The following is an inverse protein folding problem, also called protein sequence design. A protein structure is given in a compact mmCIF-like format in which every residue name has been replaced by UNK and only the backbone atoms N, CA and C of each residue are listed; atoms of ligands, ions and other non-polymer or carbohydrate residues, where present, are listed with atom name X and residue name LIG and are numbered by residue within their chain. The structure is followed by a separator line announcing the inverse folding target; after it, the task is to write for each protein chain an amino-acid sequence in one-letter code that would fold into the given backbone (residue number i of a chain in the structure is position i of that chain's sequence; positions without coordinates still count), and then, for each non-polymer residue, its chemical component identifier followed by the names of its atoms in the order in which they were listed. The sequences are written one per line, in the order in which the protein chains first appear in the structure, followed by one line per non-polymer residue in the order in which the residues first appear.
data_IF_511771022629
#
_entry.id   IF_511771022629
#
_cell.length_a   1.000
_cell.length_b   1.000
_cell.length_c   1.000
_cell.angle_alpha   90.00
_cell.angle_beta   90.00
_cell.angle_gamma   90.00
#
_symmetry.space_group_name_H-M   'P 1'
#
loop_
_entity.id
_entity.type
_entity.pdbx_description
1 polymer ?
#
# COMPACT_ATOMS: atom_id res chain seq x y z
N UNK A 1 13.11 -6.18 11.87
CA UNK A 1 14.28 -7.11 10.81
C UNK A 1 13.27 -6.32 9.21
N UNK A 2 14.30 -6.67 8.64
CA UNK A 2 14.24 -6.08 7.31
C UNK A 2 13.47 -6.75 6.55
N UNK A 3 12.26 -6.38 5.69
CA UNK A 3 11.59 -6.89 4.86
C UNK A 3 12.06 -6.24 3.47
N UNK A 4 11.27 -7.44 2.08
CA UNK A 4 11.72 -7.07 0.90
C UNK A 4 10.79 -7.38 -0.27
N UNK A 5 10.95 -6.80 -0.86
CA UNK A 5 9.65 -6.81 -2.09
C UNK A 5 10.91 -6.69 -3.47
N UNK A 6 10.05 -7.85 -4.35
CA UNK A 6 11.02 -8.00 -5.66
C UNK A 6 9.61 -7.75 -7.11
N UNK A 7 10.45 -7.54 -7.89
CA UNK A 7 9.52 -6.66 -9.66
C UNK A 7 9.98 -7.88 -9.92
N UNK A 8 9.41 -9.70 -9.92
CA UNK A 8 10.04 -10.37 -11.39
C UNK A 8 8.80 -10.80 -12.54
N UNK A 9 9.71 -10.85 -13.25
CA UNK A 9 9.32 -11.70 -14.61
C UNK A 9 9.42 -13.05 -15.25
N UNK A 10 8.74 -13.81 -15.01
CA UNK A 10 8.80 -15.28 -15.28
C UNK A 10 9.51 -15.75 -13.89
N UNK A 11 9.97 -15.48 -12.85
CA UNK A 11 10.80 -15.72 -11.71
C UNK A 11 12.32 -15.21 -12.11
N UNK A 12 11.87 -14.26 -12.71
CA UNK A 12 13.68 -13.40 -12.64
C UNK A 12 13.43 -12.47 -12.12
N UNK A 13 14.29 -11.74 -10.97
CA UNK A 13 13.88 -10.49 -10.13
C UNK A 13 14.74 -9.94 -11.37
N UNK A 14 14.11 -8.06 -11.04
CA UNK A 14 14.17 -7.13 -11.99
C UNK A 14 14.57 -6.11 -11.58
N UNK A 15 13.65 -5.70 -10.25
CA UNK A 15 14.02 -4.70 -9.34
C UNK A 15 13.59 -5.49 -7.79
N UNK A 16 14.65 -5.20 -7.28
CA UNK A 16 14.41 -5.29 -5.82
C UNK A 16 14.87 -4.21 -4.81
N UNK A 17 13.60 -4.09 -3.81
CA UNK A 17 13.74 -3.31 -2.66
C UNK A 17 13.86 -3.58 -1.74
N UNK A 18 14.54 -2.56 -0.45
CA UNK A 18 14.62 -3.10 1.07
C UNK A 18 13.57 -2.33 1.94
N UNK A 19 12.77 -2.62 3.07
CA UNK A 19 12.05 -2.37 3.22
C UNK A 19 10.55 -0.91 2.95
N UNK A 20 10.25 -0.98 1.30
CA UNK A 20 9.74 -0.18 0.83
C UNK A 20 9.56 -0.88 -0.25
N UNK A 21 8.13 -0.98 -1.42
CA UNK A 21 8.22 -0.82 -2.76
C UNK A 21 8.14 0.33 -3.83
N UNK A 22 8.34 -0.04 -5.09
CA UNK A 22 7.76 0.92 -5.45
C UNK A 22 7.15 0.05 -6.61
N UNK A 23 5.51 0.90 -7.13
CA UNK A 23 4.85 0.04 -8.54
C UNK A 23 5.42 0.19 -9.57
N UNK A 24 6.29 0.66 -10.10
CA UNK A 24 6.83 0.99 -11.42
C UNK A 24 5.93 0.59 -12.72
N UNK A 25 5.76 0.14 -13.40
CA UNK A 25 4.59 0.38 -14.38
C UNK A 25 3.02 -0.48 -13.81
N UNK A 26 2.88 -1.24 -12.50
CA UNK A 26 2.12 -1.42 -11.88
C UNK A 26 0.94 -0.49 -11.76
N UNK A 27 -0.19 -1.02 -11.64
CA UNK A 27 -1.47 0.01 -10.84
C UNK A 27 -1.95 -0.78 -10.16
N UNK A 28 -2.74 0.26 -9.00
CA UNK A 28 -3.87 -0.52 -8.12
C UNK A 28 -4.94 -1.39 -8.58
N UNK A 29 -4.87 -1.27 -9.60
CA UNK A 29 -6.16 -2.05 -9.62
C UNK A 29 -5.62 -3.68 -10.30
N UNK A 30 -4.46 -3.81 -10.71
CA UNK A 30 -3.35 -4.76 -10.52
C UNK A 30 -3.17 -5.59 -9.49
N UNK A 31 -3.46 -4.92 -8.29
CA UNK A 31 -3.35 -5.44 -7.09
C UNK A 31 -4.55 -7.11 -6.74
N UNK A 32 -3.67 -8.20 -6.32
CA UNK A 32 -4.39 -9.55 -6.02
C UNK A 32 -3.78 -10.27 -4.96
N UNK A 33 -5.34 -10.56 -4.19
CA UNK A 33 -4.44 -11.52 -3.23
C UNK A 33 -4.93 -12.97 -3.33
N UNK A 34 -3.76 -13.74 -3.01
CA UNK A 34 -3.52 -14.58 -3.18
C UNK A 34 -4.09 -16.04 -1.92
N UNK A 35 -4.87 -16.82 -1.86
CA UNK A 35 -4.81 -17.77 -0.44
C UNK A 35 -3.31 -18.56 -0.83
N UNK A 36 -2.29 -18.68 0.43
CA UNK A 36 -1.97 -19.52 0.17
C UNK A 36 -2.04 -21.27 0.47
N UNK A 37 -1.40 -22.17 -0.57
CA UNK A 37 -1.63 -23.82 -0.50
C UNK A 37 -1.54 -24.41 0.67
N UNK A 38 -0.35 -23.71 1.04
CA UNK A 38 0.59 -24.55 2.29
C UNK A 38 0.21 -23.81 3.86
N UNK A 39 0.43 -22.74 4.02
CA UNK A 39 0.89 -21.81 5.06
C UNK A 39 -0.83 -21.16 5.77
N UNK A 40 -1.56 -21.40 4.96
CA UNK A 40 -3.45 -20.62 4.91
C UNK A 40 -2.98 -19.08 4.83
N UNK A 41 -1.75 -18.54 5.04
CA UNK A 41 -1.51 -17.32 5.03
C UNK A 41 -1.21 -16.44 3.45
N UNK A 42 -2.60 -15.32 3.30
CA UNK A 42 -2.89 -14.90 1.85
C UNK A 42 -1.05 -14.10 1.78
N UNK A 43 -0.90 -14.65 0.44
CA UNK A 43 -0.08 -13.66 -0.36
C UNK A 43 -0.46 -12.32 -1.10
N UNK A 44 0.21 -11.24 -1.20
CA UNK A 44 -0.10 -9.75 -1.57
C UNK A 44 0.91 -9.34 -2.62
N UNK A 45 -0.31 -9.43 -3.72
CA UNK A 45 1.12 -9.04 -5.14
C UNK A 45 0.44 -8.31 -5.94
N UNK A 46 1.18 -7.47 -6.67
CA UNK A 46 0.84 -6.69 -8.05
C UNK A 46 0.73 -7.75 -9.40
N UNK A 47 -0.13 -7.91 -10.08
CA UNK A 47 0.21 -8.96 -11.45
C UNK A 47 -0.22 -8.30 -12.93
N UNK A 48 0.43 -8.42 -13.59
CA UNK A 48 0.31 -7.43 -14.61
C UNK A 48 0.78 -8.65 -15.73
N UNK A 49 0.36 -8.49 -17.06
CA UNK A 49 0.70 -9.84 -18.34
C UNK A 49 1.94 -9.18 -19.07
N UNK A 50 2.45 -9.73 -19.70
CA UNK A 50 3.89 -9.51 -20.05
C UNK A 50 3.14 -8.45 -21.54
N UNK A 51 2.79 -9.00 -22.18
CA UNK A 51 1.63 -8.00 -23.20
C UNK A 51 1.35 -7.04 -22.58
N UNK A 52 0.95 -6.64 -21.44
CA UNK A 52 0.42 -5.31 -20.93
C UNK A 52 1.69 -4.75 -20.64
N UNK A 53 2.66 -5.52 -19.92
CA UNK A 53 4.29 -4.40 -19.50
C UNK A 53 5.12 -4.15 -20.75
N UNK A 54 4.81 -5.13 -21.84
CA UNK A 54 5.49 -4.79 -23.21
C UNK A 54 5.02 -2.93 -23.37
N UNK A 55 3.30 -3.06 -23.94
CA UNK A 55 3.05 -2.26 -24.09
C UNK A 55 3.30 -0.74 -23.30
N UNK A 56 3.38 -1.08 -22.20
CA UNK A 56 3.54 0.23 -21.26
C UNK A 56 5.34 0.83 -21.54
N UNK A 57 6.06 -0.20 -21.04
CA UNK A 57 7.38 0.09 -21.86
C UNK A 57 7.87 0.74 -22.92
N UNK A 58 6.91 -0.12 -23.95
CA UNK A 58 6.94 0.70 -25.61
C UNK A 58 6.41 2.28 -25.55
N UNK A 59 5.48 2.01 -24.50
CA UNK A 59 4.77 3.97 -24.68
C UNK A 59 5.60 5.09 -23.86
N UNK A 60 6.50 4.12 -22.91
CA UNK A 60 7.82 5.18 -22.48
C UNK A 60 9.09 5.28 -23.28
N UNK A 61 8.28 4.68 -24.09
CA UNK A 61 10.10 4.58 -25.07
C UNK A 61 11.18 3.44 -24.79
N UNK A 62 11.08 2.66 -24.25
CA UNK A 62 11.58 1.06 -24.23
C UNK A 62 11.08 0.18 -25.00
N UNK A 63 11.99 -0.38 -26.14
CA UNK A 63 12.03 -1.21 -26.79
C UNK A 63 13.06 -2.48 -27.07
N UNK A 64 12.78 -3.15 -28.24
CA UNK A 64 13.76 -4.16 -28.59
C UNK A 64 15.17 -3.25 -29.05
N UNK A 65 14.51 -1.98 -29.74
CA UNK A 65 15.55 -0.96 -30.38
C UNK A 65 16.68 0.17 -28.92
N UNK A 66 15.81 0.30 -28.55
CA UNK A 66 16.87 1.13 -26.96
C UNK A 66 17.63 -0.23 -25.98
N UNK A 67 16.93 -1.34 -25.91
CA UNK A 67 17.85 -2.44 -25.17
C UNK A 67 19.12 -2.66 -25.97
N UNK A 68 19.01 -2.45 -27.61
CA UNK A 68 19.94 -2.81 -27.88
C UNK A 68 20.87 -1.66 -27.66
N UNK A 69 20.41 -0.10 -28.35
CA UNK A 69 22.00 0.50 -27.96
C UNK A 69 22.71 0.17 -26.12
N UNK A 70 21.52 0.22 -25.27
CA UNK A 70 21.81 0.14 -24.05
C UNK A 70 22.65 -1.34 -24.18
N UNK A 71 22.90 -2.42 -24.71
CA UNK A 71 23.55 -3.65 -24.71
C UNK A 71 24.70 -3.01 -25.22
N UNK A 72 24.98 -2.06 -26.36
CA UNK A 72 25.94 -2.24 -27.24
C UNK A 72 27.38 -1.28 -26.69
N UNK A 73 26.58 -0.34 -25.73
CA UNK A 73 26.85 0.57 -24.69
C UNK A 73 27.48 0.33 -23.56
N UNK A 74 27.24 -1.19 -23.05
CA UNK A 74 27.15 -1.70 -21.37
C UNK A 74 28.45 -2.58 -22.03
N UNK A 75 27.94 -3.45 -23.10
CA UNK A 75 29.09 -4.37 -23.72
C UNK A 75 30.74 -3.79 -23.78
N UNK A 76 30.67 -2.37 -24.89
CA UNK A 76 31.81 -1.77 -24.21
C UNK A 76 32.21 -1.39 -23.63
N UNK A 77 31.69 -0.64 -22.48
CA UNK A 77 31.85 -0.68 -21.01
C UNK A 77 32.45 -2.08 -20.78
N UNK A 78 31.98 -3.07 -20.26
CA UNK A 78 32.46 -4.18 -20.45
C UNK A 78 33.92 -4.78 -20.42
N UNK A 79 33.89 -4.36 -21.90
CA UNK A 79 35.38 -4.91 -22.79
C UNK A 79 36.45 -3.78 -22.08
N UNK A 80 35.77 -2.75 -21.90
CA UNK A 80 37.12 -1.29 -21.55
C UNK A 80 37.40 -1.66 -19.77
N UNK A 81 36.40 -2.02 -18.98
CA UNK A 81 36.37 -3.16 -17.97
C UNK A 81 37.64 -3.79 -17.49
N UNK A 82 37.43 -5.09 -18.43
CA UNK A 82 38.31 -6.28 -18.32
C UNK A 82 39.54 -5.80 -18.97
N UNK A 83 39.93 -4.93 -19.65
CA UNK A 83 41.37 -3.93 -20.28
C UNK A 83 41.89 -3.20 -19.29
N UNK A 84 40.88 -2.34 -18.46
CA UNK A 84 41.39 -1.27 -17.35
C UNK A 84 42.37 -2.50 -16.26
N UNK A 85 41.05 -3.79 -15.91
CA UNK A 85 41.52 -4.54 -15.15
C UNK A 85 42.80 -5.59 -15.43
N UNK A 86 42.87 -6.57 -16.56
CA UNK A 86 43.85 -6.59 -17.05
C UNK A 86 45.67 -6.00 -17.79
N UNK A 87 45.17 -4.60 -17.45
CA UNK A 87 46.36 -3.29 -17.47
C UNK A 87 46.98 -3.65 -15.61
N UNK A 88 46.03 -3.25 -14.61
CA UNK A 88 46.62 -3.55 -13.57
C UNK A 88 46.77 -5.03 -13.16
N UNK A 89 46.08 -6.07 -13.58
CA UNK A 89 46.76 -7.44 -13.05
C UNK A 89 46.37 -8.59 -14.20
N UNK A 90 47.13 -8.61 -15.01
CA UNK A 90 47.47 -9.54 -16.44
C UNK A 90 47.24 -10.90 -15.81
N UNK A 91 47.27 -11.31 -14.99
CA UNK A 91 46.53 -13.03 -14.59
C UNK A 91 45.22 -13.09 -14.32
N UNK A 92 44.48 -11.82 -14.08
CA UNK A 92 43.19 -12.08 -13.53
C UNK A 92 41.88 -12.63 -14.48
N UNK A 93 41.08 -12.95 -14.04
CA UNK A 93 40.04 -13.46 -14.47
C UNK A 93 39.54 -12.90 -16.48
N UNK A 94 39.69 -11.26 -15.60
CA UNK A 94 39.63 -10.55 -17.34
C UNK A 94 39.90 -10.75 -18.60
N UNK A 95 40.77 -11.38 -18.68
CA UNK A 95 41.52 -12.10 -19.84
C UNK A 95 40.79 -13.43 -20.31
N UNK A 96 40.36 -14.31 -19.66
CA UNK A 96 39.44 -14.83 -19.98
C UNK A 96 38.12 -14.57 -20.48
N UNK A 97 37.15 -13.45 -19.92
CA UNK A 97 35.99 -13.01 -19.95
C UNK A 97 36.41 -12.33 -21.44
N UNK A 98 36.93 -11.31 -21.67
CA UNK A 98 36.98 -10.27 -23.06
C UNK A 98 37.33 -11.20 -24.38
N UNK A 99 37.56 -12.08 -24.52
CA UNK A 99 37.44 -12.86 -25.77
C UNK A 99 36.25 -12.96 -26.26
N UNK A 100 35.49 -13.61 -25.07
CA UNK A 100 33.97 -13.93 -24.94
C UNK A 100 32.96 -12.79 -25.05
N UNK A 101 33.75 -11.66 -24.50
CA UNK A 101 32.64 -10.45 -24.35
C UNK A 101 32.99 -10.06 -26.09
N UNK A 102 33.85 -9.66 -26.66
CA UNK A 102 34.34 -9.13 -27.94
C UNK A 102 33.77 -10.13 -28.92
N UNK A 103 33.31 -11.69 -29.02
CA UNK A 103 32.74 -12.34 -29.88
C UNK A 103 31.34 -12.35 -29.96
N UNK A 104 30.69 -11.93 -28.69
CA UNK A 104 29.08 -11.80 -28.19
C UNK A 104 28.42 -10.84 -28.95
N UNK A 105 27.19 -11.43 -29.11
CA UNK A 105 26.07 -10.75 -29.77
C UNK A 105 24.61 -10.54 -29.38
N UNK A 106 23.82 -9.73 -28.88
CA UNK A 106 22.38 -9.65 -28.21
C UNK A 106 21.74 -11.14 -28.30
N UNK A 107 21.89 -11.37 -29.85
CA UNK A 107 21.04 -12.82 -30.05
C UNK A 107 21.78 -14.12 -29.13
N UNK A 108 22.93 -13.78 -29.26
CA UNK A 108 23.80 -15.03 -28.23
C UNK A 108 23.25 -14.80 -26.92
N UNK A 109 23.39 -13.49 -26.21
CA UNK A 109 23.39 -13.19 -24.56
C UNK A 109 21.49 -13.66 -24.59
N UNK A 110 20.77 -13.21 -25.05
CA UNK A 110 19.44 -13.59 -25.15
C UNK A 110 18.76 -15.12 -25.34
N UNK A 111 19.83 -15.80 -25.93
CA UNK A 111 19.54 -17.31 -26.29
C UNK A 111 19.94 -18.08 -24.90
N UNK A 112 21.16 -17.94 -24.29
CA UNK A 112 21.45 -18.17 -22.90
C UNK A 112 20.82 -17.58 -21.97
N UNK A 113 19.95 -16.56 -21.69
CA UNK A 113 19.14 -15.71 -21.06
C UNK A 113 18.07 -16.92 -20.72
N UNK A 114 17.92 -17.12 -22.18
CA UNK A 114 16.73 -18.16 -22.28
C UNK A 114 16.67 -19.47 -21.53
N UNK A 115 17.91 -20.12 -21.78
CA UNK A 115 18.69 -21.17 -21.58
C UNK A 115 18.75 -20.98 -19.65
N UNK A 116 19.08 -20.06 -19.51
CA UNK A 116 18.68 -20.35 -17.56
C UNK A 116 17.68 -20.31 -16.83
N UNK A 117 16.63 -19.44 -18.01
CA UNK A 117 15.09 -19.68 -17.10
C UNK A 117 15.05 -21.16 -17.46
N UNK A 118 14.91 -21.71 -18.39
CA UNK A 118 14.40 -23.24 -19.15
C UNK A 118 14.84 -24.00 -18.14
N UNK A 119 16.09 -24.13 -17.68
CA UNK A 119 16.62 -25.15 -17.01
C UNK A 119 17.09 -24.82 -15.53
N UNK A 120 16.58 -23.39 -15.48
CA UNK A 120 16.62 -22.49 -13.73
C UNK A 120 17.90 -22.98 -13.47
N UNK A 121 18.74 -22.31 -14.29
CA UNK A 121 19.84 -22.38 -13.54
C UNK A 121 20.63 -21.28 -12.32
N UNK A 122 20.99 -21.41 -11.85
CA UNK A 122 21.33 -20.28 -10.27
C UNK A 122 23.19 -20.32 -10.65
N UNK A 123 23.56 -18.78 -10.25
CA UNK A 123 24.55 -18.67 -10.10
C UNK A 123 25.85 -19.38 -9.16
N UNK A 124 26.75 -19.35 -9.27
CA UNK A 124 27.62 -20.04 -8.30
C UNK A 124 27.90 -19.22 -6.80
N UNK A 125 27.74 -19.62 -5.75
CA UNK A 125 28.16 -18.98 -4.42
C UNK A 125 29.35 -18.77 -4.01
N UNK A 126 29.20 -17.51 -3.40
CA UNK A 126 30.65 -16.91 -2.93
C UNK A 126 31.43 -17.87 -2.30
N UNK A 127 33.00 -17.80 -2.81
CA UNK A 127 33.49 -18.57 -1.96
C UNK A 127 33.70 -20.44 -2.53
N UNK A 128 32.80 -20.41 -3.83
CA UNK A 128 33.07 -21.83 -4.10
C UNK A 128 33.30 -21.63 -5.64
N UNK A 129 34.32 -22.91 -6.37
CA UNK A 129 34.10 -22.88 -7.84
C UNK A 129 33.43 -22.47 -8.31
N UNK A 130 33.30 -21.35 -9.67
CA UNK A 130 32.05 -21.35 -10.96
C UNK A 130 32.01 -22.73 -11.37
N UNK A 131 30.79 -22.88 -11.77
CA UNK A 131 29.85 -23.97 -12.49
C UNK A 131 30.58 -23.78 -14.03
N UNK A 132 30.84 -25.18 -14.54
CA UNK A 132 31.35 -25.28 -16.11
C UNK A 132 30.14 -25.93 -16.42
N UNK A 133 29.54 -24.97 -17.79
CA UNK A 133 28.53 -25.17 -18.58
C UNK A 133 28.59 -26.10 -20.05
N UNK A 134 30.31 -25.77 -20.31
CA UNK A 134 30.57 -25.96 -21.65
C UNK A 134 30.29 -25.10 -22.53
N UNK A 135 29.59 -23.59 -22.23
CA UNK A 135 28.81 -22.24 -23.06
C UNK A 135 30.26 -21.53 -22.33
N UNK A 136 31.13 -20.72 -22.81
CA UNK A 136 31.83 -19.60 -22.05
C UNK A 136 30.91 -18.41 -21.45
N UNK A 137 29.98 -18.40 -22.86
CA UNK A 137 29.15 -17.25 -22.39
C UNK A 137 28.21 -17.25 -20.93
N UNK A 138 27.53 -18.53 -21.13
CA UNK A 138 26.71 -18.66 -20.12
C UNK A 138 27.73 -18.89 -18.65
N UNK A 139 28.72 -19.84 -19.11
CA UNK A 139 29.96 -19.46 -17.60
C UNK A 139 29.37 -18.51 -17.02
N UNK A 140 30.22 -16.91 -18.08
CA UNK A 140 30.52 -15.60 -17.66
C UNK A 140 29.01 -15.31 -16.98
N UNK A 141 27.68 -15.54 -17.62
CA UNK A 141 26.64 -15.25 -17.26
C UNK A 141 25.98 -15.37 -15.52
N UNK A 142 26.61 -16.40 -15.59
CA UNK A 142 26.67 -17.64 -14.21
C UNK A 142 27.87 -17.34 -12.77
N UNK A 143 28.70 -16.63 -13.38
CA UNK A 143 29.99 -16.48 -12.70
C UNK A 143 29.78 -16.09 -11.18
N UNK A 144 30.67 -15.97 -10.27
CA UNK A 144 30.60 -15.15 -9.15
C UNK A 144 31.30 -14.22 -8.82
N UNK A 145 32.55 -14.97 -9.42
CA UNK A 145 33.70 -13.74 -9.90
C UNK A 145 33.34 -12.92 -10.98
N UNK A 146 32.09 -13.20 -11.86
CA UNK A 146 31.57 -11.63 -12.76
C UNK A 146 32.07 -10.62 -12.06
N UNK A 147 31.79 -9.77 -12.92
CA UNK A 147 32.26 -8.31 -13.47
C UNK A 147 31.78 -7.34 -11.47
N UNK A 148 32.43 -8.00 -10.53
CA UNK A 148 32.01 -7.36 -9.29
C UNK A 148 32.95 -5.89 -9.10
N UNK A 149 33.82 -5.67 -10.03
CA UNK A 149 34.92 -4.00 -9.63
C UNK A 149 34.42 -3.00 -11.04
N UNK A 150 33.41 -3.35 -11.58
CA UNK A 150 33.38 -1.95 -12.12
C UNK A 150 32.35 -0.64 -11.20
N UNK A 151 33.20 0.12 -11.35
CA UNK A 151 32.05 2.00 -11.12
C UNK A 151 31.21 1.79 -12.12
N UNK A 152 31.10 1.15 -13.39
CA UNK A 152 29.85 1.05 -13.74
C UNK A 152 28.91 -0.05 -14.25
N UNK A 153 28.21 -0.39 -12.97
CA UNK A 153 27.62 -2.25 -13.14
C UNK A 153 26.11 -1.79 -13.62
N UNK A 154 25.84 -2.28 -14.84
CA UNK A 154 24.74 -2.73 -15.25
C UNK A 154 23.63 -2.85 -14.38
N UNK A 155 22.46 -3.09 -14.85
CA UNK A 155 20.94 -3.23 -14.39
C UNK A 155 20.49 -4.40 -14.42
N UNK A 156 21.10 -5.30 -15.08
CA UNK A 156 20.77 -7.01 -15.69
C UNK A 156 21.21 -8.06 -15.10
N UNK A 157 20.06 -8.37 -14.11
CA UNK A 157 20.43 -9.97 -13.61
C UNK A 157 21.48 -10.67 -14.43
N UNK A 158 22.39 -11.84 -13.86
CA UNK A 158 23.10 -12.70 -14.84
C UNK A 158 24.16 -11.98 -15.66
N UNK A 159 24.96 -10.71 -14.97
CA UNK A 159 25.59 -10.06 -15.60
C UNK A 159 24.97 -9.71 -17.47
N UNK A 160 23.87 -9.66 -17.48
CA UNK A 160 23.12 -8.95 -19.00
C UNK A 160 23.25 -7.37 -18.86
N UNK A 161 23.99 -7.18 -20.53
CA UNK A 161 24.25 -6.06 -20.65
C UNK A 161 23.46 -4.90 -20.83
N UNK A 162 23.32 -4.42 -19.54
CA UNK A 162 21.93 -3.38 -20.39
C UNK A 162 21.93 -2.39 -18.67
N UNK A 163 21.58 -0.96 -19.15
CA UNK A 163 21.78 -0.33 -17.67
C UNK A 163 20.73 0.27 -17.31
N UNK A 164 19.61 -0.13 -17.43
CA UNK A 164 18.44 -0.03 -16.86
C UNK A 164 17.38 -1.26 -16.50
N UNK A 165 16.79 -1.46 -15.31
CA UNK A 165 15.70 -2.46 -15.49
C UNK A 165 14.74 -2.37 -16.50
N UNK A 166 14.32 -1.55 -17.40
CA UNK A 166 13.30 -1.36 -18.68
C UNK A 166 14.19 -2.37 -19.49
N UNK A 167 15.49 -2.01 -19.44
CA UNK A 167 16.32 -2.63 -20.96
C UNK A 167 16.02 -4.48 -20.71
N UNK A 168 16.31 -4.71 -19.19
CA UNK A 168 16.60 -5.90 -18.84
C UNK A 168 14.91 -6.31 -18.97
N UNK A 169 13.97 -5.70 -18.62
CA UNK A 169 12.52 -6.34 -18.82
C UNK A 169 12.32 -6.75 -19.83
N UNK A 170 13.07 -5.76 -20.95
CA UNK A 170 12.80 -5.99 -22.59
C UNK A 170 13.32 -7.32 -22.99
N UNK A 171 14.53 -7.89 -22.49
CA UNK A 171 15.27 -8.90 -22.67
C UNK A 171 14.79 -9.91 -22.25
N UNK A 172 13.74 -9.70 -21.10
CA UNK A 172 13.09 -11.09 -20.54
C UNK A 172 11.78 -11.11 -21.50
N UNK A 173 11.10 -10.32 -21.57
CA UNK A 173 10.22 -10.18 -22.72
C UNK A 173 10.10 -10.83 -23.98
N UNK A 174 11.60 -10.62 -24.71
CA UNK A 174 12.19 -11.35 -25.57
C UNK A 174 12.34 -12.95 -25.60
N UNK A 175 12.63 -13.68 -24.52
CA UNK A 175 13.04 -14.67 -24.10
C UNK A 175 11.61 -16.02 -23.81
N UNK A 176 10.82 -15.00 -22.56
CA UNK A 176 10.00 -15.63 -22.51
C UNK A 176 8.31 -15.70 -23.23
N UNK A 177 8.08 -16.62 -22.63
CA UNK A 177 6.45 -16.84 -23.48
C UNK A 177 5.55 -15.71 -23.40
N UNK A 178 4.40 -15.26 -24.24
CA UNK A 178 3.79 -14.09 -24.28
C UNK A 178 2.61 -13.92 -23.51
N UNK A 179 2.18 -15.10 -22.64
CA UNK A 179 1.55 -15.43 -21.70
C UNK A 179 2.05 -15.06 -20.13
N UNK A 180 3.48 -14.66 -20.03
CA UNK A 180 4.07 -15.15 -18.89
C UNK A 180 3.61 -13.35 -18.13
N UNK A 181 3.27 -13.75 -16.66
CA UNK A 181 2.92 -12.88 -15.94
C UNK A 181 4.45 -11.86 -15.38
N UNK A 182 4.29 -10.83 -14.67
CA UNK A 182 5.25 -10.09 -14.40
C UNK A 182 4.72 -9.95 -13.06
N UNK A 183 5.45 -9.92 -12.12
CA UNK A 183 4.43 -10.01 -10.65
C UNK A 183 5.52 -9.17 -9.86
N UNK A 184 5.01 -8.51 -8.76
CA UNK A 184 5.12 -8.01 -7.25
C UNK A 184 4.60 -8.57 -6.43
N UNK A 185 5.83 -8.85 -5.55
CA UNK A 185 5.32 -9.63 -4.38
C UNK A 185 5.83 -8.34 -3.15
N UNK A 186 4.52 -8.03 -2.27
CA UNK A 186 5.17 -7.49 -1.51
C UNK A 186 4.54 -7.76 0.27
N UNK A 187 4.23 -9.42 0.23
CA UNK A 187 4.09 -9.57 1.36
C UNK A 187 4.37 -9.61 2.45
N UNK A 188 5.82 -9.83 2.38
CA UNK A 188 6.98 -9.44 3.45
C UNK A 188 6.59 -7.77 4.24
N UNK A 189 6.65 -6.97 3.33
CA UNK A 189 6.23 -5.76 3.83
C UNK A 189 5.47 -5.71 4.80
N UNK A 190 4.01 -5.77 4.38
CA UNK A 190 2.67 -6.28 4.66
C UNK A 190 3.14 -7.00 5.81
N UNK A 191 3.20 -7.86 6.08
CA UNK A 191 4.05 -8.57 7.07
C UNK A 191 4.71 -8.35 8.30
N UNK A 192 5.38 -6.94 7.42
CA UNK A 192 6.49 -6.50 8.51
C UNK A 192 5.94 -5.20 9.00
N UNK A 193 5.00 -5.20 8.88
CA UNK A 193 4.00 -3.45 9.08
C UNK A 193 4.33 -2.35 8.43
N UNK A 194 5.04 -2.11 7.15
CA UNK A 194 5.61 -1.27 6.43
C UNK A 194 5.11 -0.72 5.63
N UNK A 195 4.11 -1.52 5.08
CA UNK A 195 3.05 -0.68 4.40
C UNK A 195 1.34 -1.25 4.37
N UNK A 196 0.15 -0.23 4.50
CA UNK A 196 -1.05 -0.91 4.11
C UNK A 196 -1.66 -0.92 3.04
N UNK A 197 -0.89 -1.46 1.64
CA UNK A 197 -1.11 -1.34 0.41
C UNK A 197 -2.07 -1.90 -0.16
N UNK A 198 -2.79 -2.87 0.73
CA UNK A 198 -3.98 -3.89 0.99
C UNK A 198 -5.14 -3.62 1.59
N UNK A 199 -5.24 -2.75 2.68
CA UNK A 199 -5.84 -2.73 3.61
C UNK A 199 -7.37 -2.61 3.09
N UNK A 200 -7.23 -1.91 2.16
CA UNK A 200 -8.94 -1.09 1.22
C UNK A 200 -9.14 -2.32 0.81
N UNK A 201 -8.50 -3.45 0.07
CA UNK A 201 -8.65 -4.59 -0.76
C UNK A 201 -8.98 -5.38 0.55
N UNK A 202 -8.29 -5.84 1.50
CA UNK A 202 -8.97 -7.14 2.40
C UNK A 202 -10.24 -6.34 2.97
N UNK A 203 -10.40 -5.03 4.07
CA UNK A 203 -11.54 -4.77 3.97
C UNK A 203 -13.02 -4.75 3.06
N UNK A 204 -12.46 -4.81 1.70
CA UNK A 204 -13.36 -4.66 0.62
C UNK A 204 -14.65 -6.27 0.87
N UNK A 205 -13.35 -7.03 1.24
CA UNK A 205 -13.70 -8.46 1.09
C UNK A 205 -14.68 -8.97 2.86
N UNK A 206 -14.24 -7.96 3.66
CA UNK A 206 -14.99 -8.59 4.55
C UNK A 206 -15.98 -8.05 4.58
N UNK A 207 -17.30 -8.46 5.49
CA UNK A 207 -18.82 -8.15 5.94
C UNK A 207 -18.50 -5.89 6.25
N UNK A 208 -17.98 -5.95 7.06
CA UNK A 208 -17.68 -4.37 7.79
C UNK A 208 -16.44 -4.18 7.39
N UNK A 209 -15.87 -3.07 7.60
CA UNK A 209 -14.63 -2.31 7.68
C UNK A 209 -13.87 -2.89 9.16
N UNK A 210 -12.82 -2.41 9.33
CA UNK A 210 -11.66 -2.40 10.26
C UNK A 210 -12.23 -2.27 11.09
N UNK A 211 -12.72 -0.87 11.48
CA UNK A 211 -12.81 0.14 12.85
C UNK A 211 -14.32 -0.06 12.83
N UNK A 212 -15.10 -0.40 12.28
CA UNK A 212 -16.48 -1.43 12.55
C UNK A 212 -16.12 -2.49 13.60
N UNK A 213 -15.01 -3.55 13.13
CA UNK A 213 -14.29 -4.32 14.11
C UNK A 213 -14.53 -3.85 15.32
N UNK A 214 -13.54 -3.34 15.40
CA UNK A 214 -12.72 -2.71 17.04
C UNK A 214 -14.79 -2.06 17.72
N UNK A 215 -15.26 -1.32 17.08
CA UNK A 215 -16.15 -0.38 17.42
C UNK A 215 -17.04 -1.27 18.32
N UNK A 216 -17.28 -2.86 17.59
CA UNK A 216 -18.36 -4.20 18.07
C UNK A 216 -17.78 -4.51 18.74
N UNK A 217 -16.03 -5.09 19.15
CA UNK A 217 -15.54 -5.46 20.45
C UNK A 217 -16.20 -4.54 21.55
N UNK A 218 -15.86 -2.95 21.28
CA UNK A 218 -15.99 -2.06 22.47
C UNK A 218 -17.22 -2.16 23.02
N UNK A 219 -18.29 -2.76 21.71
CA UNK A 219 -19.54 -3.29 22.34
C UNK A 219 -20.11 -3.84 23.21
N UNK A 220 -19.23 -5.12 22.93
CA UNK A 220 -19.48 -6.67 23.49
C UNK A 220 -18.43 -6.08 24.88
N UNK A 221 -18.02 -5.82 25.03
CA UNK A 221 -17.39 -5.22 26.21
C UNK A 221 -17.81 -4.89 27.24
N UNK A 222 -18.58 -3.47 26.80
CA UNK A 222 -19.53 -3.02 27.59
C UNK A 222 -20.66 -3.82 27.58
N UNK A 223 -21.28 -4.82 27.15
CA UNK A 223 -22.02 -5.69 27.35
C UNK A 223 -21.77 -7.11 28.62
N UNK A 224 -20.69 -7.13 28.56
CA UNK A 224 -19.87 -8.03 29.28
C UNK A 224 -20.28 -7.45 30.38
N UNK A 225 -19.59 -6.28 30.80
CA UNK A 225 -19.59 -5.46 32.17
C UNK A 225 -20.92 -5.19 32.56
N UNK A 226 -21.83 -5.18 31.84
CA UNK A 226 -23.04 -4.94 32.33
C UNK A 226 -23.77 -6.19 33.19
N UNK A 227 -23.48 -7.20 32.59
CA UNK A 227 -23.45 -8.36 33.10
C UNK A 227 -23.13 -8.68 34.47
N UNK A 228 -21.78 -7.89 35.01
CA UNK A 228 -21.23 -8.27 35.99
C UNK A 228 -22.05 -7.74 37.68
N UNK A 229 -22.95 -6.21 37.39
CA UNK A 229 -23.50 -5.70 38.61
C UNK A 229 -24.64 -5.13 37.88
N UNK A 230 -26.08 -6.51 37.23
CA UNK A 230 -26.73 -5.51 36.25
C UNK A 230 -28.16 -4.69 37.60
N UNK A 231 -27.85 -4.49 38.63
CA UNK A 231 -28.95 -3.57 38.99
C UNK A 231 -27.90 -2.27 39.80
N UNK A 232 -26.78 -2.08 38.82
CA UNK A 232 -25.71 -1.25 39.35
C UNK A 232 -25.98 -0.03 38.84
N UNK A 233 -26.82 1.13 39.23
CA UNK A 233 -26.99 2.57 38.36
C UNK A 233 -26.29 3.64 38.03
N UNK A 234 -25.12 3.39 38.92
CA UNK A 234 -23.70 4.08 38.47
C UNK A 234 -22.86 3.32 37.51
N UNK A 235 -22.75 2.36 37.16
CA UNK A 235 -22.39 1.40 36.17
C UNK A 235 -23.26 1.40 35.37
N UNK A 236 -24.26 1.44 34.90
CA UNK A 236 -25.00 1.66 33.98
C UNK A 236 -25.53 2.95 33.13
N UNK A 237 -24.79 4.32 34.08
CA UNK A 237 -24.83 5.51 33.37
C UNK A 237 -22.99 5.56 32.77
N UNK A 238 -21.83 5.13 33.63
CA UNK A 238 -21.17 4.46 33.10
C UNK A 238 -20.93 4.48 31.88
N UNK A 239 -21.60 3.05 31.41
CA UNK A 239 -21.88 1.99 30.28
C UNK A 239 -22.07 3.16 29.61
N UNK A 240 -23.05 3.57 29.62
CA UNK A 240 -24.25 4.49 28.66
C UNK A 240 -23.00 5.42 28.02
N UNK A 241 -22.67 6.29 28.73
CA UNK A 241 -21.25 6.82 28.44
C UNK A 241 -20.56 6.57 27.30
N UNK A 242 -20.04 5.18 28.04
CA UNK A 242 -19.15 4.18 27.01
C UNK A 242 -19.50 3.97 25.54
N UNK A 243 -20.56 3.57 25.32
CA UNK A 243 -21.35 3.31 24.19
C UNK A 243 -21.39 4.64 23.39
N UNK A 244 -21.09 5.95 23.81
CA UNK A 244 -21.54 6.75 22.91
C UNK A 244 -20.11 7.39 22.35
N UNK A 245 -18.74 7.06 23.40
CA UNK A 245 -17.58 6.83 23.53
C UNK A 245 -17.08 5.75 21.95
N UNK A 246 -17.39 4.81 22.04
CA UNK A 246 -17.13 3.78 21.03
C UNK A 246 -17.52 4.51 19.75
N UNK A 247 -18.77 5.31 19.45
CA UNK A 247 -19.23 5.55 18.97
C UNK A 247 -18.39 7.04 18.13
N UNK A 248 -18.24 7.46 18.56
CA UNK A 248 -17.28 8.83 18.56
C UNK A 248 -15.84 8.66 18.19
N UNK A 249 -15.42 7.46 18.79
CA UNK A 249 -14.34 6.91 18.20
C UNK A 249 -14.24 6.34 16.46
N UNK A 250 -15.01 5.88 17.00
CA UNK A 250 -15.13 5.02 14.95
C UNK A 250 -15.52 5.98 13.90
N UNK A 251 -16.22 7.41 14.09
CA UNK A 251 -16.97 8.59 13.52
C UNK A 251 -15.05 9.31 13.46
N UNK A 252 -14.60 9.34 14.24
CA UNK A 252 -13.19 9.97 14.22
C UNK A 252 -12.53 9.24 13.54
N UNK A 253 -12.25 8.10 13.76
CA UNK A 253 -11.01 7.48 13.01
C UNK A 253 -11.75 7.04 11.36
N UNK A 254 -12.69 6.78 11.49
CA UNK A 254 -13.41 6.38 9.85
C UNK A 254 -12.69 7.91 9.43
N UNK A 255 -13.80 9.05 9.73
CA UNK A 255 -13.08 10.44 8.56
C UNK A 255 -11.75 10.27 8.67
N UNK A 256 -10.82 10.01 9.70
CA UNK A 256 -9.11 10.88 9.61
C UNK A 256 -9.14 9.62 8.48
N UNK A 257 -8.91 8.04 8.71
CA UNK A 257 -8.53 7.73 7.54
C UNK A 257 -9.05 7.62 6.16
N UNK A 258 -10.31 8.07 5.97
CA UNK A 258 -10.53 8.32 4.72
C UNK A 258 -10.10 9.94 4.23
N UNK A 259 -9.85 10.73 5.06
CA UNK A 259 -9.28 12.15 4.30
C UNK A 259 -7.14 11.52 4.03
N UNK A 260 -6.57 10.88 4.70
CA UNK A 260 -5.49 10.29 4.90
C UNK A 260 -5.16 9.56 3.38
N UNK A 261 -6.15 8.79 3.55
CA UNK A 261 -5.92 8.27 2.17
C UNK A 261 -6.57 7.61 1.01
N UNK A 262 -7.20 8.90 0.66
CA UNK A 262 -8.33 9.27 -0.35
C UNK A 262 -7.94 10.64 -0.90
N UNK A 263 -6.76 10.91 -1.99
CA UNK A 263 -6.90 12.43 -1.86
C UNK A 263 -8.03 13.18 -2.90
N UNK A 264 -9.02 12.78 -3.21
CA UNK A 264 -10.12 13.74 -3.55
C UNK A 264 -10.92 13.58 -2.36
N UNK A 265 -11.45 13.02 -1.16
CA UNK A 265 -11.61 13.00 -0.03
C UNK A 265 -10.99 14.32 1.06
N UNK A 266 -10.01 13.84 0.96
CA UNK A 266 -8.95 14.89 1.31
C UNK A 266 -8.89 16.68 0.91
N UNK A 267 -9.31 16.94 -0.75
CA UNK A 267 -10.02 18.24 -0.78
C UNK A 267 -11.39 18.36 -0.76
N UNK A 268 -12.30 17.59 -0.63
CA UNK A 268 -13.37 17.91 0.31
C UNK A 268 -13.78 17.96 0.98
N UNK A 269 -12.70 17.60 1.94
CA UNK A 269 -12.74 18.27 3.31
C UNK A 269 -12.21 19.65 3.70
N UNK A 270 -10.98 19.96 2.61
CA UNK A 270 -10.12 21.31 2.83
C UNK A 270 -11.93 22.19 2.18
N UNK A 271 -12.24 21.85 1.35
CA UNK A 271 -13.26 22.87 0.44
C UNK A 271 -14.79 22.99 1.36
N UNK A 272 -14.63 22.12 2.22
CA UNK A 272 -16.25 22.02 2.75
C UNK A 272 -16.28 22.44 4.22
N UNK A 273 -14.90 22.36 4.84
CA UNK A 273 -15.26 22.49 6.20
C UNK A 273 -14.62 23.52 6.65
N UNK A 274 -15.49 24.58 7.71
CA UNK A 274 -15.38 25.77 8.08
C UNK A 274 -14.26 26.05 8.92
N UNK A 275 -13.25 25.58 9.13
CA UNK A 275 -12.32 26.37 9.58
C UNK A 275 -11.02 26.73 8.38
N UNK A 276 -11.25 26.28 6.75
CA UNK A 276 -10.42 26.18 5.48
C UNK A 276 -11.18 27.82 5.52
N UNK A 277 -12.13 28.14 5.53
CA UNK A 277 -12.89 29.04 4.71
C UNK A 277 -12.65 30.32 5.18
N UNK A 278 -11.88 31.35 4.51
CA UNK A 278 -11.55 32.37 4.44
C UNK A 278 -10.13 32.85 4.64
N UNK A 279 -9.80 31.81 4.46
CA UNK A 279 -8.10 32.37 4.58
C UNK A 279 -7.77 32.81 3.32
N UNK A 280 -6.68 33.55 3.29
CA UNK A 280 -6.52 34.72 2.06
C UNK A 280 -4.80 34.21 1.92
N UNK A 281 -4.85 33.41 0.94
CA UNK A 281 -3.16 32.50 0.26
C UNK A 281 -2.86 33.61 -0.73
N UNK A 282 -1.26 33.98 -0.13
CA UNK A 282 -1.07 34.64 -0.95
C UNK A 282 0.13 33.71 -1.79
N UNK A 283 0.06 33.69 -2.84
CA UNK A 283 0.84 32.58 -3.85
C UNK A 283 2.74 32.58 -3.07
N UNK A 284 2.77 33.38 -3.05
CA UNK A 284 4.58 33.20 -2.92
C UNK A 284 4.63 32.30 -1.28
N UNK A 285 3.70 31.69 -0.62
CA UNK A 285 3.30 31.43 0.43
C UNK A 285 3.15 29.81 0.12
N UNK A 286 2.58 29.42 -1.31
CA UNK A 286 2.27 28.23 -1.62
C UNK A 286 2.12 26.69 -1.07
N UNK A 287 4.18 26.89 -1.55
CA UNK A 287 4.73 25.40 -0.84
C UNK A 287 4.46 25.36 0.43
N UNK A 288 4.95 25.80 1.44
CA UNK A 288 5.33 26.63 2.86
C UNK A 288 3.16 25.76 3.19
N UNK A 289 2.37 26.26 2.65
CA UNK A 289 1.16 25.76 2.73
C UNK A 289 0.93 24.67 2.67
N UNK A 290 1.50 24.04 1.44
CA UNK A 290 1.26 22.56 1.09
C UNK A 290 1.83 21.84 2.37
N UNK A 291 3.34 22.13 2.23
CA UNK A 291 3.91 21.55 3.37
C UNK A 291 3.05 21.02 4.73
N UNK A 292 2.34 22.47 4.88
CA UNK A 292 1.65 22.33 6.23
C UNK A 292 0.09 21.91 6.19
N UNK A 293 -0.46 21.19 5.65
CA UNK A 293 -1.48 21.30 5.28
C UNK A 293 -2.10 20.37 6.02
N UNK A 294 -1.38 18.98 6.14
CA UNK A 294 -1.60 17.81 6.73
C UNK A 294 -1.58 17.86 8.29
N UNK A 295 -0.58 18.61 8.70
CA UNK A 295 -0.97 18.80 9.95
C UNK A 295 -2.01 19.77 10.48
N UNK A 296 -2.41 20.76 9.66
CA UNK A 296 -3.58 21.21 9.95
C UNK A 296 -4.80 20.88 9.54
N UNK A 297 -4.98 19.63 8.91
CA UNK A 297 -5.74 19.06 8.64
C UNK A 297 -6.44 18.03 9.87
N UNK A 298 -5.48 17.44 10.28
CA UNK A 298 -4.85 16.21 11.81
C UNK A 298 -5.78 17.48 13.18
N UNK A 299 -5.03 18.41 13.06
CA UNK A 299 -5.52 18.85 14.24
C UNK A 299 -7.28 20.01 14.15
N UNK A 300 -7.26 20.43 12.69
CA UNK A 300 -9.33 20.55 12.62
C UNK A 300 -9.60 19.12 13.02
N UNK A 301 -9.12 17.74 12.73
CA UNK A 301 -9.99 16.63 12.90
C UNK A 301 -10.17 16.67 14.33
N UNK A 302 -9.05 16.85 15.22
CA UNK A 302 -8.72 16.26 16.46
C UNK A 302 -9.36 17.49 17.37
N UNK A 303 -9.76 18.66 16.62
CA UNK A 303 -10.93 19.42 17.63
C UNK A 303 -12.01 19.25 16.91
N UNK A 304 -12.53 18.32 16.24
CA UNK A 304 -14.03 18.01 15.98
C UNK A 304 -14.66 17.66 17.10
N UNK A 305 -15.53 17.59 17.42
CA UNK A 305 -16.40 17.05 18.29
C UNK A 305 -17.52 16.33 17.58
N UNK A 306 -17.77 14.81 17.35
CA UNK A 306 -18.05 13.70 17.17
C UNK A 306 -19.64 13.60 17.91
N UNK A 307 -19.53 14.18 19.15
CA UNK A 307 -20.95 13.85 19.83
C UNK A 307 -22.08 14.42 19.38
N UNK A 308 -21.01 15.93 18.37
CA UNK A 308 -22.51 16.53 17.86
C UNK A 308 -22.74 15.92 16.95
N UNK A 309 -23.94 15.00 16.68
CA UNK A 309 -24.25 14.45 15.82
C UNK A 309 -24.61 14.81 14.26
N UNK A 310 -25.32 16.43 14.95
CA UNK A 310 -26.13 17.10 13.98
C UNK A 310 -24.84 17.92 13.36
N UNK A 311 -23.86 18.08 13.60
CA UNK A 311 -22.63 18.44 12.92
C UNK A 311 -22.25 17.31 12.30
N UNK A 312 -21.47 16.02 12.91
CA UNK A 312 -21.13 15.24 12.24
C UNK A 312 -21.72 14.71 10.75
N UNK A 313 -23.62 14.68 10.77
CA UNK A 313 -24.34 14.46 9.74
C UNK A 313 -23.81 15.09 8.65
N UNK A 314 -23.47 16.72 8.83
CA UNK A 314 -23.53 17.97 7.69
C UNK A 314 -22.32 17.99 6.92
N UNK A 315 -21.09 16.71 8.14
CA UNK A 315 -19.51 16.81 7.43
C UNK A 315 -19.51 15.36 6.90
N UNK A 316 -20.36 14.41 7.38
CA UNK A 316 -20.22 13.17 6.51
C UNK A 316 -20.73 13.21 5.27
N UNK A 317 -21.99 13.87 5.27
CA UNK A 317 -22.69 14.29 3.83
C UNK A 317 -21.64 14.79 2.67
N UNK A 318 -21.32 16.06 3.36
CA UNK A 318 -20.64 17.02 2.71
C UNK A 318 -18.48 16.14 2.21
N UNK A 319 -18.59 15.60 2.84
CA UNK A 319 -16.85 14.84 2.78
C UNK A 319 -16.98 13.53 2.51
N UNK A 320 -17.50 12.61 3.22
CA UNK A 320 -17.75 11.44 2.23
C UNK A 320 -19.11 10.69 1.87
N UNK A 321 -20.04 11.49 1.65
CA UNK A 321 -20.96 11.88 0.70
C UNK A 321 -22.10 10.24 1.29
N UNK A 322 -21.68 10.51 2.51
CA UNK A 322 -22.34 9.55 3.60
C UNK A 322 -23.75 9.82 4.41
N UNK A 323 -24.91 9.61 4.45
CA UNK A 323 -25.69 10.17 5.15
C UNK A 323 -26.40 8.91 6.30
N UNK A 324 -26.96 9.65 7.41
CA UNK A 324 -27.40 9.09 8.77
C UNK A 324 -29.06 8.88 8.49
N UNK A 325 -29.70 7.80 8.41
CA UNK A 325 -30.61 7.90 8.24
C UNK A 325 -31.24 8.96 9.23
N UNK A 326 -32.90 9.51 8.95
CA UNK A 326 -33.24 10.75 10.12
C UNK A 326 -33.81 9.54 11.31
N UNK A 327 -34.56 8.14 11.66
CA UNK A 327 -34.64 7.27 12.53
C UNK A 327 -33.19 7.37 13.26
N UNK A 328 -32.23 7.14 12.55
CA UNK A 328 -30.92 6.30 13.79
C UNK A 328 -30.73 8.39 14.07
N UNK A 329 -30.66 9.18 13.55
CA UNK A 329 -30.24 10.59 13.62
C UNK A 329 -30.98 10.98 14.92
N UNK A 330 -32.47 11.00 15.28
CA UNK A 330 -33.23 10.80 16.09
C UNK A 330 -32.81 10.45 17.57
N UNK A 331 -32.40 9.17 17.36
CA UNK A 331 -32.12 8.69 18.33
C UNK A 331 -30.78 8.81 18.72
N UNK A 332 -29.53 9.29 17.93
CA UNK A 332 -28.44 9.52 18.55
C UNK A 332 -28.10 10.58 19.33
N UNK A 333 -29.19 11.70 18.34
CA UNK A 333 -29.07 13.51 19.24
C UNK A 333 -29.53 13.09 20.55
N UNK A 334 -31.11 12.63 20.72
CA UNK A 334 -31.20 12.25 22.20
C UNK A 334 -30.33 11.35 23.20
N UNK A 335 -29.41 10.50 22.79
CA UNK A 335 -28.45 9.55 23.59
C UNK A 335 -27.40 10.65 23.73
N UNK A 336 -27.06 11.22 22.97
CA UNK A 336 -25.91 12.41 23.16
C UNK A 336 -25.92 12.92 24.37
N UNK A 337 -27.51 13.88 23.78
CA UNK A 337 -28.16 15.00 25.18
C UNK A 337 -28.25 14.26 26.54
N UNK A 338 -28.13 12.87 26.69
CA UNK A 338 -27.91 12.14 28.06
C UNK A 338 -27.20 11.85 28.66
N UNK A 339 -26.03 12.10 27.56
CA UNK A 339 -24.34 11.78 27.77
C UNK A 339 -23.89 13.02 28.40
N UNK A 340 -24.62 14.23 28.06
CA UNK A 340 -24.09 15.20 28.22
C UNK A 340 -24.37 15.00 29.85
N UNK A 341 -25.68 15.37 30.11
CA UNK A 341 -25.82 15.01 31.28
C UNK A 341 -25.34 14.07 32.32
N UNK A 342 -24.91 12.78 32.12
CA UNK A 342 -24.26 12.13 32.70
C UNK A 342 -22.90 12.47 33.12
N UNK A 343 -22.31 12.96 31.72
CA UNK A 343 -20.63 13.28 32.25
C UNK A 343 -20.51 14.75 32.79
N UNK A 344 -21.58 15.63 32.59
CA UNK A 344 -21.26 16.98 33.26
C UNK A 344 -21.86 17.39 34.28
N UNK A 345 -23.32 16.42 34.35
CA UNK A 345 -23.90 16.68 35.86
C UNK A 345 -24.29 15.24 36.67
N UNK A 346 -23.49 14.85 36.43
CA UNK A 346 -23.81 13.36 37.07
C UNK A 346 -25.41 12.27 36.93
N UNK A 347 -25.38 12.36 35.71
CA UNK A 347 -26.95 11.92 35.55
C UNK A 347 -28.05 13.20 35.91
N UNK A 348 -28.13 13.91 36.10
CA UNK A 348 -28.77 15.19 36.01
C UNK A 348 -29.27 16.11 34.86
N UNK A 349 -30.95 16.30 34.61
CA UNK A 349 -30.75 17.07 33.50
C UNK A 349 -30.75 18.39 33.82
N UNK A 350 -31.07 19.68 32.65
CA UNK A 350 -30.66 20.97 33.07
C UNK A 350 -31.96 21.52 34.51
N UNK A 351 -32.72 20.69 34.20
CA UNK A 351 -34.28 21.10 35.52
C UNK A 351 -33.35 20.38 37.18
N UNK A 352 -32.52 19.57 36.74
CA UNK A 352 -31.81 19.11 38.02
C UNK A 352 -32.74 17.58 38.44
N UNK A 353 -34.00 17.25 37.45
CA UNK A 353 -34.76 15.67 37.49
C UNK A 353 -33.30 14.53 37.16
N UNK A 354 -33.57 13.37 37.76
CA UNK A 354 -32.19 12.05 37.57
C UNK A 354 -32.57 11.27 36.34
N UNK A 355 -31.90 11.52 35.72
CA UNK A 355 -32.17 10.11 34.49
C UNK A 355 -31.99 8.84 35.60
N UNK A 356 -33.01 7.91 35.99
CA UNK A 356 -32.83 6.89 36.30
C UNK A 356 -32.73 5.82 35.06
N UNK A 357 -31.35 5.33 35.46
CA UNK A 357 -30.63 4.39 34.25
C UNK A 357 -30.75 3.18 34.63
N UNK A 358 -30.90 2.40 33.95
CA UNK A 358 -30.45 1.10 34.33
C UNK A 358 -29.76 0.29 32.96
N UNK A 359 -29.52 -1.60 33.14
CA UNK A 359 -28.78 -2.35 32.47
C UNK A 359 -29.36 -1.81 31.06
N UNK A 360 -30.90 -1.84 31.13
CA UNK A 360 -32.01 -2.11 29.78
C UNK A 360 -31.53 -1.29 28.87
N UNK A 361 -31.42 0.06 29.50
CA UNK A 361 -31.24 1.21 29.04
C UNK A 361 -29.67 1.16 28.24
N UNK A 362 -29.11 0.66 28.90
CA UNK A 362 -27.55 0.79 27.95
C UNK A 362 -27.40 -0.18 27.01
N UNK A 363 -28.25 -1.27 27.17
CA UNK A 363 -28.49 -2.24 26.21
C UNK A 363 -29.15 -1.98 24.97
N UNK A 364 -30.40 -0.65 24.91
CA UNK A 364 -30.66 -0.15 24.02
C UNK A 364 -30.06 0.49 23.50
N UNK A 365 -29.46 1.15 24.16
CA UNK A 365 -28.37 2.33 23.34
C UNK A 365 -27.29 1.46 22.55
N UNK A 366 -26.83 0.28 23.12
CA UNK A 366 -26.09 -0.94 22.16
C UNK A 366 -26.69 -1.23 20.83
N UNK A 367 -27.78 -1.57 20.92
CA UNK A 367 -28.80 -1.37 19.82
C UNK A 367 -28.96 -0.65 18.44
N UNK A 368 -29.47 0.54 19.31
CA UNK A 368 -29.20 1.44 18.55
C UNK A 368 -28.41 2.22 17.61
N UNK A 369 -27.22 2.05 18.18
CA UNK A 369 -25.65 2.86 17.90
C UNK A 369 -25.16 1.74 17.04
N UNK A 370 -25.35 0.46 17.82
CA UNK A 370 -25.03 -0.84 16.65
C UNK A 370 -25.82 -0.64 14.99
N UNK A 371 -26.86 -0.12 14.86
CA UNK A 371 -27.62 -0.23 13.91
C UNK A 371 -27.59 0.91 13.17
N UNK A 372 -27.07 2.14 13.89
CA UNK A 372 -26.90 3.38 13.18
C UNK A 372 -25.18 3.86 12.29
N UNK A 373 -24.13 3.03 13.33
CA UNK A 373 -22.90 2.65 13.12
C UNK A 373 -22.95 1.65 11.75
N UNK A 374 -23.49 0.65 12.02
CA UNK A 374 -24.05 -0.44 10.92
C UNK A 374 -24.54 0.25 9.17
N UNK A 375 -24.94 1.29 9.76
CA UNK A 375 -25.43 1.86 8.36
C UNK A 375 -24.68 2.74 7.49
N UNK A 376 -23.89 3.46 8.11
CA UNK A 376 -22.83 4.00 8.11
C UNK A 376 -21.82 3.50 7.45
N UNK A 377 -21.21 2.52 8.21
CA UNK A 377 -20.19 1.82 7.32
C UNK A 377 -20.45 0.62 6.51
N UNK A 378 -21.29 0.26 5.64
CA UNK A 378 -21.80 -0.03 4.83
C UNK A 378 -21.83 0.97 3.49
N UNK A 379 -22.04 2.39 3.64
CA UNK A 379 -21.71 3.16 2.88
C UNK A 379 -20.44 3.38 2.93
N UNK A 380 -19.86 3.86 3.82
CA UNK A 380 -17.90 4.32 3.99
C UNK A 380 -17.38 2.49 3.02
N UNK A 381 -17.70 1.71 3.28
CA UNK A 381 -17.31 0.22 2.85
C UNK A 381 -17.79 0.18 1.27
N UNK A 382 -18.71 0.26 0.88
CA UNK A 382 -18.93 0.49 -0.78
C UNK A 382 -18.05 1.18 -1.36
N UNK A 383 -17.50 2.75 -0.96
CA UNK A 383 -16.44 3.34 -1.93
C UNK A 383 -15.10 2.69 -1.53
N UNK A 384 -14.50 1.70 -0.97
CA UNK A 384 -13.25 1.76 -0.78
C UNK A 384 -12.26 1.53 -1.78
N UNK A 385 -13.18 0.91 -2.93
CA UNK A 385 -12.27 0.85 -4.07
C UNK A 385 -12.76 1.58 -5.34
N UNK A 386 -13.68 2.43 -4.76
CA UNK A 386 -13.37 3.65 -5.99
C UNK A 386 -12.04 4.37 -6.28
N UNK A 387 -11.67 3.84 -7.92
CA UNK A 387 -10.44 4.00 -7.95
C UNK A 387 -10.65 6.04 -8.28
N UNK A 388 -9.49 6.17 -7.81
CA UNK A 388 -9.13 8.27 -8.22
C UNK A 388 -8.34 7.06 -9.18
N UNK A 389 -8.50 7.41 -10.76
CA UNK A 389 -8.19 7.23 -11.78
C UNK A 389 -6.84 8.62 -11.36
N UNK A 390 -5.42 8.51 -11.48
CA UNK A 390 -4.77 9.45 -11.16
C UNK A 390 -4.70 10.11 -12.42
N UNK A 391 -5.90 10.99 -12.81
CA UNK A 391 -5.69 11.55 -14.10
C UNK A 391 -4.73 12.83 -13.54
N UNK A 392 -3.78 13.17 -13.67
CA UNK A 392 -2.48 13.91 -13.56
C UNK A 392 -2.22 14.27 -15.37
N UNK A 393 -3.70 13.68 -15.86
CA UNK A 393 -3.14 14.15 -17.08
C UNK A 393 -3.75 15.19 -17.83
N UNK A 394 -3.75 16.40 -17.09
CA UNK A 394 -3.62 17.49 -18.19
C UNK A 394 -3.94 18.78 -16.48
N UNK A 395 -2.90 19.40 -16.78
CA UNK A 395 -2.52 20.51 -17.71
C UNK A 395 -1.00 20.92 -17.66
#
# INVERSE_FOLDING_TARGET
MSSWAAIELGGMSIIETQNHFYMWYFRKSERVIVKGSDTDEPTYKFVMSGETLRRRLELDGHNIASLRLEFDQQLAQMKKDCLDMIAIDPDSKAKTFLPVLESSTLSDWLTRLRRIRDEELEPGDFGQPDKEFGDPLLNFMLSVEGYYFSDHPGAGGHHFPCQSPEGYAIALLEVLPKDVKCELDISALISGGWTDAFDDLVESQQEFTSFYALFKSSLEEVMSLALLAPTNEPLARMLYASVITAMETYLSDTLRKQVFVKPAIKRRFVENHGKFKGNQLDLCNIYTRLESLDSFITKVIDEESFHSIVSVQKLYKNVLLTEISKPHMDKLVRAVSIRHDIVHRNGKSLQGDNHKMNMEDARQLVDAVDAAVRHIDKQIKDGLLDEIEDDFSSV
#
